data_IF_953608899563
#
_entry.id   IF_953608899563
#
_cell.length_a   1.000
_cell.length_b   1.000
_cell.length_c   1.000
_cell.angle_alpha   90.00
_cell.angle_beta   90.00
_cell.angle_gamma   90.00
#
_symmetry.space_group_name_H-M   'P 1'
#
loop_
_entity.id
_entity.type
_entity.pdbx_description
1 polymer ?
#
# COMPACT_ATOMS: atom_id res chain seq x y z
N UNK A 1 19.68 -10.52 -31.62
CA UNK A 1 18.30 -11.15 -31.29
C UNK A 1 17.38 -10.61 -32.75
N UNK A 2 16.71 -11.86 -33.42
CA UNK A 2 16.18 -12.11 -34.55
C UNK A 2 14.58 -11.63 -34.11
N UNK A 3 14.31 -10.82 -33.57
CA UNK A 3 12.55 -10.57 -32.99
C UNK A 3 12.17 -9.25 -33.26
N UNK A 4 11.10 -9.01 -34.17
CA UNK A 4 10.50 -7.73 -34.12
C UNK A 4 9.24 -7.42 -33.66
N UNK A 5 9.02 -6.07 -33.44
CA UNK A 5 7.93 -5.36 -33.32
C UNK A 5 7.09 -5.64 -34.19
N UNK A 6 5.50 -6.50 -33.38
CA UNK A 6 4.67 -6.67 -34.24
C UNK A 6 4.47 -8.54 -34.25
N UNK A 7 5.46 -8.44 -34.57
CA UNK A 7 5.63 -10.42 -34.66
C UNK A 7 4.61 -10.96 -33.62
N UNK A 8 4.30 -11.40 -34.24
CA UNK A 8 3.56 -13.23 -33.08
C UNK A 8 4.17 -14.26 -32.96
N UNK A 9 4.11 -14.65 -31.94
CA UNK A 9 4.94 -15.84 -31.36
C UNK A 9 3.88 -16.73 -30.66
N UNK A 10 4.32 -18.24 -30.54
CA UNK A 10 4.03 -19.14 -29.68
C UNK A 10 4.75 -18.66 -28.22
N UNK A 11 4.11 -19.22 -27.03
CA UNK A 11 4.92 -19.14 -25.78
C UNK A 11 3.96 -19.92 -24.89
N UNK A 12 4.94 -21.09 -24.20
CA UNK A 12 4.58 -21.25 -23.22
C UNK A 12 4.48 -20.58 -21.72
N UNK A 13 3.64 -20.10 -21.16
CA UNK A 13 4.21 -19.36 -19.24
C UNK A 13 4.87 -20.20 -18.08
N UNK A 14 5.90 -20.31 -18.08
CA UNK A 14 6.33 -20.67 -16.89
C UNK A 14 6.72 -20.35 -15.78
N UNK A 15 6.21 -19.02 -15.18
CA UNK A 15 5.72 -18.36 -14.13
C UNK A 15 5.17 -17.24 -14.26
N UNK A 16 4.57 -16.77 -12.62
CA UNK A 16 4.17 -15.16 -13.08
C UNK A 16 5.51 -14.18 -12.59
N UNK A 17 5.28 -13.12 -12.76
CA UNK A 17 6.44 -12.04 -12.37
C UNK A 17 5.42 -11.03 -11.36
N UNK A 18 6.21 -10.32 -11.20
CA UNK A 18 5.99 -9.11 -10.27
C UNK A 18 4.76 -8.42 -10.25
N UNK A 19 4.68 -8.24 -11.18
CA UNK A 19 3.33 -7.20 -11.56
C UNK A 19 2.23 -8.14 -12.07
N UNK A 20 2.32 -9.68 -11.94
CA UNK A 20 1.26 -10.36 -12.41
C UNK A 20 1.31 -10.87 -13.55
N UNK A 21 2.54 -10.15 -14.33
CA UNK A 21 2.32 -11.09 -15.62
C UNK A 21 2.97 -12.08 -16.01
N UNK A 22 2.37 -12.69 -16.70
CA UNK A 22 2.61 -14.32 -17.33
C UNK A 22 4.16 -14.41 -17.73
N UNK A 23 5.45 -15.02 -17.39
CA UNK A 23 6.55 -15.09 -17.75
C UNK A 23 6.87 -16.14 -18.90
N UNK A 24 7.62 -16.43 -19.51
CA UNK A 24 7.96 -17.12 -20.68
C UNK A 24 9.72 -17.42 -21.84
N UNK A 25 10.00 -17.64 -22.49
CA UNK A 25 10.79 -17.72 -22.79
C UNK A 25 10.82 -18.35 -24.36
N UNK A 26 11.31 -17.19 -25.35
CA UNK A 26 11.35 -17.12 -26.91
C UNK A 26 12.58 -17.37 -27.57
N UNK A 27 13.43 -18.41 -27.67
CA UNK A 27 14.39 -18.50 -28.14
C UNK A 27 16.02 -18.03 -27.05
N UNK A 28 15.34 -18.53 -26.03
CA UNK A 28 15.94 -18.29 -24.76
C UNK A 28 16.17 -16.72 -24.30
N UNK A 29 15.23 -15.89 -24.42
CA UNK A 29 14.71 -14.45 -24.29
C UNK A 29 13.29 -14.40 -23.43
N UNK A 30 13.80 -13.95 -22.63
CA UNK A 30 12.51 -13.61 -21.79
C UNK A 30 11.16 -12.94 -22.42
N UNK A 31 10.10 -13.36 -22.21
CA UNK A 31 9.05 -12.86 -22.77
C UNK A 31 7.98 -12.22 -21.62
N UNK A 32 7.84 -11.20 -20.91
CA UNK A 32 6.04 -10.86 -20.29
C UNK A 32 5.14 -10.24 -21.19
N UNK A 33 4.49 -11.25 -20.64
CA UNK A 33 2.47 -10.83 -21.18
C UNK A 33 2.06 -10.64 -20.23
N UNK A 34 1.20 -9.73 -20.06
CA UNK A 34 -0.11 -9.39 -19.24
C UNK A 34 -0.51 -9.90 -19.48
N UNK A 35 -1.57 -10.23 -18.49
CA UNK A 35 -3.24 -11.08 -18.34
C UNK A 35 -2.76 -12.50 -18.72
N UNK A 36 -1.34 -12.90 -18.86
CA UNK A 36 -1.39 -15.09 -19.07
C UNK A 36 -0.81 -15.05 -18.01
N UNK A 37 -1.55 -16.59 -17.13
CA UNK A 37 -1.03 -17.06 -16.12
C UNK A 37 -0.33 -18.17 -16.28
N UNK A 38 0.65 -19.33 -15.13
CA UNK A 38 1.32 -19.85 -15.15
C UNK A 38 1.25 -21.27 -16.02
N UNK A 39 1.73 -22.00 -16.93
CA UNK A 39 1.05 -23.15 -17.26
C UNK A 39 0.24 -23.16 -18.49
N UNK A 40 -0.18 -22.05 -18.96
CA UNK A 40 -1.00 -21.70 -20.35
C UNK A 40 0.27 -21.56 -21.59
N UNK A 41 -0.42 -21.82 -22.11
CA UNK A 41 -0.18 -21.98 -24.12
C UNK A 41 -0.69 -20.80 -24.60
N UNK A 42 -0.01 -19.90 -25.07
CA UNK A 42 -0.94 -18.60 -25.33
C UNK A 42 0.02 -17.83 -27.29
N UNK A 43 -0.66 -17.59 -28.18
CA UNK A 43 -0.16 -16.68 -28.72
C UNK A 43 -0.30 -14.93 -28.61
N UNK A 44 1.07 -14.72 -28.65
CA UNK A 44 1.49 -13.04 -28.35
C UNK A 44 1.88 -12.25 -29.69
N UNK A 45 1.81 -11.33 -29.51
CA UNK A 45 2.03 -10.04 -29.99
C UNK A 45 3.30 -9.34 -29.55
N UNK A 46 4.32 -9.03 -30.05
CA UNK A 46 5.67 -8.61 -29.67
C UNK A 46 5.35 -6.75 -29.34
N UNK A 47 5.10 -6.53 -28.39
CA UNK A 47 4.70 -4.98 -28.72
C UNK A 47 6.86 -4.04 -27.95
N UNK A 48 7.67 -4.57 -27.43
CA UNK A 48 8.25 -4.08 -27.30
C UNK A 48 10.18 -5.20 -27.33
N UNK A 49 10.50 -4.58 -27.65
CA UNK A 49 12.20 -5.30 -27.64
C UNK A 49 13.21 -4.98 -26.64
N UNK A 50 13.42 -5.32 -25.73
CA UNK A 50 14.88 -4.32 -24.73
C UNK A 50 15.91 -5.75 -25.30
N UNK A 51 16.83 -4.91 -24.40
CA UNK A 51 18.33 -6.05 -24.90
C UNK A 51 18.21 -7.34 -24.07
N UNK A 52 17.94 -7.44 -22.55
CA UNK A 52 17.42 -8.95 -22.32
C UNK A 52 16.33 -9.54 -21.90
N UNK A 53 15.07 -8.63 -22.56
CA UNK A 53 13.30 -8.59 -22.57
C UNK A 53 13.00 -8.37 -23.43
N UNK A 54 11.35 -8.81 -23.60
CA UNK A 54 10.84 -8.89 -24.88
C UNK A 54 9.85 -8.74 -24.01
N UNK A 55 8.50 -7.21 -24.51
CA UNK A 55 7.35 -7.39 -23.65
C UNK A 55 6.00 -7.85 -25.14
N UNK A 56 5.09 -8.28 -24.31
CA UNK A 56 4.28 -8.66 -25.24
C UNK A 56 3.08 -8.54 -25.08
N UNK A 57 2.01 -8.31 -25.82
CA UNK A 57 0.35 -8.56 -25.60
C UNK A 57 0.28 -9.72 -26.01
N UNK A 58 -0.89 -10.55 -25.08
CA UNK A 58 -1.87 -11.52 -24.75
C UNK A 58 -2.73 -11.40 -26.60
N UNK A 59 -2.58 -12.49 -27.34
CA UNK A 59 -3.99 -12.33 -28.16
C UNK A 59 -4.48 -13.33 -28.11
N UNK A 60 -4.35 -14.97 -28.04
CA UNK A 60 -5.09 -15.76 -27.64
C UNK A 60 -4.18 -17.19 -27.07
N UNK A 61 -5.51 -17.76 -26.01
CA UNK A 61 -4.84 -18.77 -25.19
C UNK A 61 -5.33 -20.07 -25.58
N UNK A 62 -4.29 -20.57 -26.04
CA UNK A 62 -4.32 -22.24 -26.92
C UNK A 62 -4.67 -23.32 -25.86
N UNK A 63 -4.03 -23.13 -24.62
CA UNK A 63 -4.27 -24.21 -23.49
C UNK A 63 -4.67 -23.20 -21.90
N UNK A 64 -5.68 -23.37 -21.64
CA UNK A 64 -6.09 -22.44 -20.57
C UNK A 64 -5.45 -23.07 -19.03
N UNK A 65 -4.77 -22.46 -18.57
CA UNK A 65 -5.02 -23.00 -16.97
C UNK A 65 -6.27 -23.34 -16.12
N UNK A 66 -6.17 -24.12 -15.60
CA UNK A 66 -7.82 -24.87 -15.02
C UNK A 66 -8.04 -23.83 -13.88
N UNK A 67 -6.55 -23.27 -13.50
CA UNK A 67 -6.96 -21.74 -12.18
C UNK A 67 -7.83 -20.40 -12.64
N UNK A 68 -7.75 -20.32 -14.27
CA UNK A 68 -8.36 -19.00 -14.80
C UNK A 68 -9.62 -18.84 -14.60
N UNK A 69 -9.88 -18.03 -13.62
CA UNK A 69 -11.76 -17.59 -13.61
C UNK A 69 -12.05 -16.26 -15.01
N UNK A 70 -12.79 -16.02 -15.54
CA UNK A 70 -13.63 -14.71 -15.79
C UNK A 70 -13.53 -13.73 -14.74
N UNK A 71 -12.94 -12.62 -15.11
CA UNK A 71 -12.60 -11.69 -14.04
C UNK A 71 -14.03 -10.95 -14.06
N UNK A 72 -14.70 -11.02 -12.95
CA UNK A 72 -16.12 -9.98 -12.31
C UNK A 72 -16.31 -8.51 -12.97
N UNK A 73 -15.03 -7.85 -13.32
CA UNK A 73 -15.53 -6.66 -13.60
C UNK A 73 -14.92 -6.19 -14.69
N UNK A 74 -15.99 -5.49 -15.56
CA UNK A 74 -16.67 -5.12 -16.58
C UNK A 74 -15.87 -4.51 -17.29
N UNK A 75 -14.66 -3.73 -16.40
CA UNK A 75 -13.81 -2.91 -17.11
C UNK A 75 -12.49 -3.64 -16.78
N UNK A 76 -12.17 -4.54 -16.52
CA UNK A 76 -10.67 -5.69 -15.67
C UNK A 76 -9.42 -5.24 -16.73
N UNK A 77 -9.90 -5.54 -18.21
CA UNK A 77 -8.86 -5.17 -19.58
C UNK A 77 -8.29 -3.73 -19.71
N UNK A 78 -9.09 -2.84 -19.16
CA UNK A 78 -8.84 -1.15 -19.87
C UNK A 78 -8.25 -0.68 -18.19
N UNK A 79 -8.55 -0.83 -17.07
CA UNK A 79 -8.27 -0.46 -15.63
C UNK A 79 -7.29 -0.97 -15.28
N UNK A 80 -6.16 -0.75 -15.19
CA UNK A 80 -5.13 -0.75 -14.62
C UNK A 80 -5.06 -1.25 -13.02
N UNK A 81 -5.98 -0.91 -12.42
CA UNK A 81 -6.38 -1.42 -10.76
C UNK A 81 -5.76 -3.02 -10.73
N UNK A 82 -6.34 -3.55 -10.95
CA UNK A 82 -6.44 -4.77 -11.00
C UNK A 82 -5.54 -5.59 -11.38
N UNK A 83 -4.64 -6.81 -11.47
CA UNK A 83 -3.81 -7.38 -12.11
C UNK A 83 -3.95 -9.10 -12.27
N UNK A 84 -4.77 -9.35 -11.11
CA UNK A 84 -4.75 -10.82 -11.34
C UNK A 84 -6.24 -11.06 -10.85
N UNK A 85 -7.16 -10.28 -11.19
CA UNK A 85 -8.81 -10.87 -11.14
C UNK A 85 -9.12 -12.44 -11.71
N UNK A 86 -8.59 -12.37 -12.91
CA UNK A 86 -8.84 -13.60 -13.81
C UNK A 86 -8.38 -14.78 -13.35
N UNK A 87 -7.43 -14.85 -12.56
CA UNK A 87 -6.75 -15.73 -11.56
C UNK A 87 -7.35 -16.22 -9.97
N UNK A 88 -8.27 -17.55 -9.92
CA UNK A 88 -8.84 -18.13 -8.77
C UNK A 88 -8.18 -17.70 -7.52
N UNK A 89 -8.78 -17.26 -6.37
CA UNK A 89 -8.31 -16.75 -5.39
C UNK A 89 -6.93 -17.22 -4.32
N UNK A 90 -7.26 -18.65 -4.35
CA UNK A 90 -6.81 -19.38 -3.39
C UNK A 90 -5.43 -19.33 -4.20
N UNK A 91 -4.95 -19.32 -5.58
CA UNK A 91 -3.81 -19.21 -6.47
C UNK A 91 -3.36 -18.21 -6.68
N UNK A 92 -4.00 -16.31 -6.28
CA UNK A 92 -3.61 -15.54 -6.05
C UNK A 92 -2.94 -15.37 -4.74
N UNK A 93 -3.12 -16.15 -3.45
CA UNK A 93 -2.83 -16.26 -2.15
C UNK A 93 -1.66 -17.42 -2.43
N UNK A 94 -1.24 -17.68 -2.74
CA UNK A 94 -0.10 -19.18 -3.55
C UNK A 94 1.04 -18.09 -4.23
N UNK A 95 0.61 -17.59 -5.56
CA UNK A 95 1.15 -16.76 -6.16
C UNK A 95 2.14 -15.66 -5.28
N UNK A 96 1.11 -14.82 -4.44
CA UNK A 96 2.12 -13.94 -3.72
C UNK A 96 3.22 -14.67 -2.70
N UNK A 97 2.64 -15.92 -2.27
CA UNK A 97 3.99 -16.28 -1.24
C UNK A 97 4.78 -16.70 -2.72
N UNK A 98 4.87 -16.82 -3.54
CA UNK A 98 6.22 -17.74 -4.36
C UNK A 98 6.64 -16.30 -5.23
N UNK A 99 5.83 -15.34 -5.24
CA UNK A 99 6.53 -14.00 -5.30
C UNK A 99 7.77 -13.39 -3.72
N UNK A 100 7.51 -13.79 -2.74
CA UNK A 100 8.37 -13.50 -1.28
C UNK A 100 9.30 -15.15 -1.66
N UNK A 101 8.97 -16.07 -1.83
CA UNK A 101 10.19 -16.90 -2.09
C UNK A 101 11.38 -16.76 -3.99
N UNK A 102 10.54 -15.82 -4.94
CA UNK A 102 11.67 -15.66 -6.17
C UNK A 102 12.45 -14.40 -5.70
N UNK A 103 11.89 -13.43 -4.63
CA UNK A 103 12.62 -11.98 -4.08
C UNK A 103 13.89 -13.11 -3.42
N UNK A 104 13.56 -13.92 -2.22
CA UNK A 104 14.71 -14.64 -1.68
C UNK A 104 15.48 -15.23 -2.46
N UNK A 105 15.31 -15.84 -3.15
CA UNK A 105 16.17 -16.69 -4.22
C UNK A 105 17.38 -16.07 -4.95
N UNK A 106 16.67 -14.82 -4.97
CA UNK A 106 16.99 -13.66 -6.08
C UNK A 106 18.51 -12.59 -5.32
N UNK A 107 18.27 -12.62 -4.54
CA UNK A 107 18.97 -11.78 -3.26
C UNK A 107 19.80 -12.74 -2.08
N UNK A 108 19.02 -14.00 -1.98
CA UNK A 108 19.76 -14.85 -1.52
C UNK A 108 20.55 -14.82 0.15
N UNK A 109 19.71 -14.22 0.71
CA UNK A 109 20.35 -13.46 2.70
C UNK A 109 20.77 -14.74 3.33
N UNK A 110 21.19 -14.78 3.90
CA UNK A 110 22.00 -15.67 4.64
C UNK A 110 21.31 -16.98 5.07
N UNK A 111 20.82 -18.08 5.16
CA UNK A 111 20.22 -19.28 5.55
C UNK A 111 18.48 -18.96 4.64
N UNK A 112 18.12 -18.37 3.56
CA UNK A 112 17.19 -18.46 3.39
C UNK A 112 16.57 -19.29 2.75
N UNK A 113 17.32 -20.60 2.44
CA UNK A 113 16.72 -21.84 2.26
C UNK A 113 15.60 -22.25 3.12
N UNK A 114 16.33 -21.98 4.45
CA UNK A 114 15.46 -22.67 5.92
C UNK A 114 14.66 -22.05 6.51
N UNK A 115 14.45 -20.67 6.27
CA UNK A 115 13.73 -19.39 6.63
C UNK A 115 12.02 -20.12 6.39
N UNK A 116 11.26 -20.44 7.64
CA UNK A 116 9.81 -20.24 7.77
C UNK A 116 9.05 -19.28 7.05
N UNK A 117 8.76 -20.02 5.71
CA UNK A 117 7.74 -19.53 4.73
C UNK A 117 6.37 -19.65 5.28
N UNK A 118 4.92 -18.88 5.78
CA UNK A 118 3.81 -19.51 6.00
C UNK A 118 2.61 -19.19 4.88
N UNK A 119 1.91 -19.87 4.79
CA UNK A 119 1.28 -19.58 3.80
C UNK A 119 0.64 -17.87 3.59
N UNK A 120 0.15 -17.54 2.71
CA UNK A 120 -0.40 -16.34 2.82
C UNK A 120 -1.48 -16.09 3.21
N UNK A 121 -2.09 -14.97 4.72
CA UNK A 121 -3.26 -15.20 4.82
C UNK A 121 -4.24 -14.31 3.82
N UNK A 122 -5.09 -14.63 3.44
CA UNK A 122 -6.02 -14.44 2.70
C UNK A 122 -7.28 -13.57 2.91
N UNK A 123 -8.28 -12.96 2.37
CA UNK A 123 -9.62 -12.55 3.01
C UNK A 123 -10.80 -13.61 2.82
N UNK A 124 -11.47 -13.79 3.71
CA UNK A 124 -13.04 -14.79 3.01
C UNK A 124 -13.61 -13.20 1.73
N UNK A 125 -14.28 -12.41 1.67
CA UNK A 125 -14.70 -11.55 0.61
C UNK A 125 -13.97 -10.75 0.26
N UNK A 126 -13.03 -11.08 -1.09
CA UNK A 126 -11.70 -10.15 -1.33
C UNK A 126 -12.36 -8.68 -2.23
N UNK A 127 -13.60 -8.94 -2.06
CA UNK A 127 -14.66 -7.47 -2.57
C UNK A 127 -14.72 -6.34 -1.95
N UNK A 128 -14.85 -5.12 -2.30
CA UNK A 128 -15.35 -4.26 -1.62
C UNK A 128 -14.41 -4.02 -0.38
N UNK A 129 -13.14 -4.38 -0.38
CA UNK A 129 -12.55 -4.14 0.74
C UNK A 129 -11.65 -2.91 1.44
N UNK A 130 -11.28 -1.79 -0.19
CA UNK A 130 -10.78 -0.29 -0.15
C UNK A 130 -11.51 0.30 0.56
N UNK A 131 -11.31 0.58 1.83
CA UNK A 131 -11.83 1.69 2.30
C UNK A 131 -11.62 3.05 1.89
N UNK A 132 -10.79 3.81 1.20
CA UNK A 132 -9.66 4.78 0.83
C UNK A 132 -9.66 4.81 -1.07
N UNK A 133 -10.67 5.50 -1.57
CA UNK A 133 -10.69 5.93 -2.63
C UNK A 133 -9.78 7.13 -2.95
N UNK A 134 -8.68 7.35 -4.49
CA UNK A 134 -8.56 8.38 -5.07
C UNK A 134 -8.28 8.68 -6.36
N UNK A 135 -9.74 9.10 -6.65
CA UNK A 135 -10.06 9.23 -8.25
C UNK A 135 -9.33 10.46 -8.90
N UNK A 136 -9.21 10.86 -9.95
CA UNK A 136 -8.87 11.54 -10.66
C UNK A 136 -10.39 11.87 -11.34
N UNK A 137 -10.56 13.30 -11.54
CA UNK A 137 -11.45 13.76 -12.48
C UNK A 137 -10.72 14.83 -13.83
N UNK A 138 -11.98 14.46 -14.39
CA UNK A 138 -11.80 14.90 -15.85
C UNK A 138 -13.22 15.31 -16.38
N UNK A 139 -13.35 16.36 -17.27
CA UNK A 139 -14.25 16.95 -17.84
C UNK A 139 -14.46 16.16 -19.63
N UNK A 140 -15.17 15.29 -19.74
CA UNK A 140 -15.18 14.63 -21.00
C UNK A 140 -16.66 15.02 -21.62
N UNK A 141 -16.95 16.17 -22.81
CA UNK A 141 -17.65 16.53 -22.96
C UNK A 141 -18.19 17.68 -22.01
N UNK A 142 -19.74 17.61 -21.91
CA UNK A 142 -20.96 17.92 -20.68
C UNK A 142 -20.47 17.41 -19.36
N UNK A 143 -20.13 16.04 -19.11
CA UNK A 143 -19.61 15.39 -18.27
C UNK A 143 -18.37 15.64 -17.53
N UNK A 144 -18.26 15.55 -15.48
CA UNK A 144 -17.50 15.03 -15.36
C UNK A 144 -17.55 14.10 -14.80
N UNK A 145 -16.38 13.42 -15.06
CA UNK A 145 -15.77 11.85 -14.58
C UNK A 145 -14.85 11.54 -13.18
N UNK A 146 -14.84 10.65 -12.51
CA UNK A 146 -13.96 10.17 -11.89
C UNK A 146 -13.50 8.68 -11.94
N UNK A 147 -12.08 8.38 -11.49
CA UNK A 147 -11.62 7.56 -12.17
C UNK A 147 -10.21 7.29 -12.20
N UNK A 148 -9.37 6.14 -12.47
CA UNK A 148 -8.06 5.93 -12.31
C UNK A 148 -7.67 6.05 -13.79
N UNK A 149 -6.50 6.33 -14.02
CA UNK A 149 -5.50 6.25 -15.44
C UNK A 149 -5.39 4.86 -15.81
N UNK A 150 -5.18 4.76 -17.33
CA UNK A 150 -5.28 3.43 -17.97
C UNK A 150 -3.39 3.05 -17.34
N UNK A 151 -3.65 1.54 -17.19
CA UNK A 151 -1.88 1.43 -16.97
C UNK A 151 -0.88 2.21 -18.16
N UNK A 152 -0.15 2.47 -17.22
CA UNK A 152 0.80 3.24 -18.44
C UNK A 152 0.24 4.80 -19.44
N UNK A 153 -0.73 5.22 -18.85
CA UNK A 153 -0.75 6.27 -19.89
C UNK A 153 -2.24 7.23 -18.92
N UNK A 154 -2.34 8.34 -19.45
CA UNK A 154 -2.82 9.76 -18.85
C UNK A 154 -4.16 9.61 -19.44
N UNK A 155 -5.36 8.37 -19.98
CA UNK A 155 -6.48 8.56 -20.62
C UNK A 155 -6.77 7.67 -18.91
N UNK A 156 -8.07 8.41 -18.81
CA UNK A 156 -8.78 8.34 -17.52
C UNK A 156 -10.05 7.14 -17.55
N UNK A 157 -9.60 6.06 -17.26
CA UNK A 157 -10.86 4.80 -17.01
C UNK A 157 -11.53 5.36 -16.43
N UNK A 158 -12.67 5.72 -16.03
CA UNK A 158 -14.47 5.84 -15.68
C UNK A 158 -14.54 4.65 -14.70
N UNK A 159 -14.43 5.11 -13.50
CA UNK A 159 -15.27 3.82 -12.30
C UNK A 159 -16.71 4.27 -11.81
N UNK A 160 -17.51 3.69 -12.50
CA UNK A 160 -18.60 4.05 -11.81
C UNK A 160 -19.22 2.98 -10.56
N UNK A 161 -18.72 1.47 -11.00
CA UNK A 161 -18.40 0.42 -10.24
C UNK A 161 -17.43 -0.44 -10.18
N UNK A 162 -16.39 -0.17 -8.89
CA UNK A 162 -15.56 -0.52 -8.59
C UNK A 162 -15.57 -1.78 -7.63
N UNK A 163 -15.53 -3.15 -8.07
CA UNK A 163 -15.65 -3.45 -7.16
C UNK A 163 -14.97 -4.12 -5.60
N UNK A 164 -13.63 -3.47 -6.02
CA UNK A 164 -12.52 -3.78 -4.76
C UNK A 164 -12.43 -1.76 -3.93
N UNK A 165 -13.14 -1.28 -4.75
CA UNK A 165 -14.02 -0.30 -3.71
C UNK A 165 -15.20 -0.16 -2.57
N UNK A 166 -14.67 0.45 -1.59
CA UNK A 166 -16.34 0.33 -0.78
C UNK A 166 -17.39 0.74 -1.38
N UNK A 167 -18.20 -0.15 -0.89
CA UNK A 167 -19.79 0.64 -1.81
C UNK A 167 -20.32 2.11 -1.53
N UNK A 168 -20.10 2.51 -0.59
CA UNK A 168 -20.35 4.09 0.19
C UNK A 168 -19.32 4.74 -0.34
N UNK A 169 -18.22 4.49 -0.30
CA UNK A 169 -17.29 5.64 -1.38
C UNK A 169 -17.41 5.73 -2.33
N UNK A 170 -17.69 4.76 -3.50
CA UNK A 170 -18.17 4.58 -4.54
C UNK A 170 -19.56 5.12 -5.09
N UNK A 171 -20.56 5.19 -3.83
CA UNK A 171 -21.86 5.96 -4.07
C UNK A 171 -21.66 7.57 -4.03
N UNK A 172 -20.94 8.28 -2.98
CA UNK A 172 -19.96 9.22 -2.90
C UNK A 172 -19.57 9.52 -3.88
N UNK A 173 -18.46 9.36 -4.79
CA UNK A 173 -17.75 10.04 -5.65
C UNK A 173 -18.65 9.86 -6.98
N UNK A 174 -19.71 9.06 -7.18
CA UNK A 174 -20.48 8.90 -8.07
C UNK A 174 -21.81 10.37 -8.36
N UNK A 175 -21.93 10.85 -6.75
CA UNK A 175 -22.38 11.92 -6.69
C UNK A 175 -21.42 13.01 -7.28
N UNK A 176 -19.97 13.48 -6.43
CA UNK A 176 -19.34 14.15 -6.28
C UNK A 176 -19.18 14.58 -8.35
N UNK A 177 -18.84 13.71 -8.65
CA UNK A 177 -19.05 13.95 -10.28
C UNK A 177 -20.12 14.05 -10.70
N UNK A 178 -21.49 14.14 -10.41
CA UNK A 178 -21.99 14.58 -10.87
C UNK A 178 -22.59 15.97 -10.66
N UNK A 179 -22.63 16.40 -9.02
CA UNK A 179 -22.39 17.76 -8.37
C UNK A 179 -21.46 18.93 -9.20
N UNK A 180 -20.29 18.30 -9.43
CA UNK A 180 -19.34 19.03 -9.88
C UNK A 180 -19.52 19.61 -11.55
N UNK A 181 -20.39 18.83 -12.20
CA UNK A 181 -21.04 18.97 -13.36
C UNK A 181 -22.25 20.19 -13.12
N UNK A 182 -22.88 19.69 -12.31
CA UNK A 182 -24.04 20.08 -12.10
C UNK A 182 -24.00 21.88 -11.73
N UNK A 183 -23.15 21.89 -10.82
CA UNK A 183 -22.08 23.34 -9.96
C UNK A 183 -21.52 24.39 -10.55
N UNK A 184 -20.98 23.71 -12.17
CA UNK A 184 -20.01 24.19 -12.98
C UNK A 184 -19.08 24.48 -12.44
N UNK A 185 -18.62 23.25 -11.62
CA UNK A 185 -16.83 23.89 -11.12
C UNK A 185 -15.80 23.19 -11.99
N UNK A 186 -14.95 24.00 -12.06
CA UNK A 186 -13.65 24.14 -12.83
C UNK A 186 -13.32 22.49 -12.61
N UNK A 187 -12.79 22.20 -13.76
CA UNK A 187 -11.95 20.21 -13.49
C UNK A 187 -10.73 20.84 -14.03
N UNK A 188 -9.82 20.29 -13.41
CA UNK A 188 -8.30 20.44 -14.21
C UNK A 188 -8.12 19.61 -15.36
N UNK A 189 -7.48 20.22 -15.65
CA UNK A 189 -6.95 20.16 -17.07
C UNK A 189 -5.24 20.37 -17.18
N UNK A 190 -4.42 19.81 -18.15
CA UNK A 190 -3.16 19.44 -17.58
C UNK A 190 -2.60 21.02 -18.34
N UNK A 191 -3.91 21.82 -19.35
CA UNK A 191 -2.91 23.10 -19.83
C UNK A 191 -3.07 24.15 -18.56
N UNK A 192 -4.22 24.24 -17.94
CA UNK A 192 -4.97 24.99 -16.83
C UNK A 192 -4.55 24.23 -15.15
N UNK A 193 -3.71 24.43 -14.54
CA UNK A 193 -3.86 23.97 -13.38
C UNK A 193 -4.67 24.29 -12.50
N UNK A 194 -5.61 24.73 -13.05
CA UNK A 194 -6.45 25.52 -11.90
C UNK A 194 -7.82 24.31 -12.12
N UNK A 195 -8.83 23.97 -10.54
CA UNK A 195 -9.66 23.23 -10.94
C UNK A 195 -9.12 21.98 -9.78
N UNK A 196 -10.57 21.07 -10.22
CA UNK A 196 -10.83 20.13 -9.16
C UNK A 196 -9.86 18.72 -9.91
N UNK A 197 -8.77 18.54 -8.96
CA UNK A 197 -7.76 17.17 -9.87
C UNK A 197 -8.21 16.05 -9.64
N UNK A 198 -8.47 15.86 -7.76
CA UNK A 198 -8.60 14.64 -7.36
C UNK A 198 -9.54 15.03 -6.43
N UNK A 199 -10.32 13.76 -6.39
CA UNK A 199 -10.99 13.83 -4.72
C UNK A 199 -10.63 12.39 -4.01
N UNK A 200 -10.64 12.62 -3.19
CA UNK A 200 -9.77 11.62 -1.88
C UNK A 200 -11.39 11.44 -0.96
N UNK A 201 -11.80 10.04 -1.13
CA UNK A 201 -12.83 9.81 0.08
C UNK A 201 -12.34 8.25 0.71
N UNK A 202 -12.49 8.82 2.34
CA UNK A 202 -12.04 7.42 2.89
C UNK A 202 -13.29 7.25 3.70
N UNK A 203 -13.54 6.09 4.35
CA UNK A 203 -14.82 5.45 5.16
C UNK A 203 -13.69 4.61 6.08
N UNK A 204 -14.17 5.01 7.42
CA UNK A 204 -13.79 4.56 9.25
C UNK A 204 -14.07 3.07 8.80
N UNK A 205 -13.78 2.07 8.80
CA UNK A 205 -14.70 0.69 9.17
C UNK A 205 -15.63 0.60 9.99
N UNK A 206 -14.74 1.11 11.05
CA UNK A 206 -15.74 0.39 12.85
C UNK A 206 -16.35 2.02 12.86
N UNK A 207 -16.40 3.18 12.68
CA UNK A 207 -17.26 4.18 13.21
C UNK A 207 -18.61 4.36 11.40
N UNK A 208 -17.98 3.87 10.61
CA UNK A 208 -19.07 4.19 9.31
C UNK A 208 -18.63 5.90 9.35
N UNK A 209 -18.02 6.52 10.14
CA UNK A 209 -17.77 7.65 9.99
C UNK A 209 -17.05 8.05 8.09
N UNK A 210 -17.34 8.96 6.94
CA UNK A 210 -16.51 9.50 6.35
C UNK A 210 -16.40 11.10 5.66
N UNK A 211 -14.79 10.63 5.67
CA UNK A 211 -13.94 12.01 5.33
C UNK A 211 -13.18 11.92 4.05
N UNK A 212 -13.67 13.04 3.14
CA UNK A 212 -13.63 13.56 1.85
C UNK A 212 -12.60 15.06 1.55
N UNK A 213 -11.89 14.89 0.63
CA UNK A 213 -11.21 15.92 0.03
C UNK A 213 -11.07 16.10 -1.19
N UNK A 214 -11.06 17.71 -1.21
CA UNK A 214 -10.84 17.95 -2.67
C UNK A 214 -9.64 18.44 -2.77
N UNK A 215 -8.56 17.88 -4.30
CA UNK A 215 -7.23 18.62 -4.33
C UNK A 215 -7.60 19.09 -5.82
N UNK A 216 -7.67 21.16 -5.36
CA UNK A 216 -7.91 21.82 -6.17
C UNK A 216 -6.70 22.94 -6.62
N UNK A 217 -6.61 23.37 -8.00
CA UNK A 217 -5.19 24.42 -8.19
C UNK A 217 -5.46 25.93 -7.77
N UNK A 218 -6.73 25.95 -7.04
CA UNK A 218 -7.31 27.30 -6.54
C UNK A 218 -8.68 27.27 -5.50
N UNK A 219 -8.68 28.19 -5.12
CA UNK A 219 -9.74 28.66 -4.05
C UNK A 219 -11.02 28.17 -5.15
N UNK A 220 -11.92 27.71 -4.66
CA UNK A 220 -13.02 27.39 -5.47
C UNK A 220 -14.37 27.08 -4.12
N UNK A 221 -16.18 27.80 -4.46
CA UNK A 221 -16.75 27.28 -3.74
C UNK A 221 -17.58 25.94 -3.78
N UNK A 222 -17.17 25.36 -2.65
CA UNK A 222 -17.64 23.90 -2.75
C UNK A 222 -18.95 24.18 -2.15
N UNK A 223 -19.79 25.46 -1.16
CA UNK A 223 -20.54 25.22 -0.54
C UNK A 223 -21.73 24.59 -0.65
N UNK A 224 -22.68 24.37 -2.31
CA UNK A 224 -23.29 23.73 -2.88
C UNK A 224 -23.12 22.55 -2.82
N UNK A 225 -22.17 22.30 -3.56
CA UNK A 225 -21.54 20.70 -3.16
C UNK A 225 -21.93 19.94 -2.03
N UNK A 226 -21.34 20.24 -1.15
CA UNK A 226 -21.41 20.11 0.20
C UNK A 226 -22.59 19.98 0.61
N UNK A 227 -23.53 20.87 1.08
CA UNK A 227 -24.70 20.96 0.71
C UNK A 227 -25.69 19.67 1.29
N UNK A 228 -25.18 19.22 -0.77
CA UNK A 228 -25.78 18.41 -1.52
C UNK A 228 -25.17 17.28 -1.46
N UNK A 229 -24.35 16.58 -0.97
CA UNK A 229 -23.73 15.56 -0.31
C UNK A 229 -24.16 15.22 1.14
N UNK A 230 -23.71 16.10 1.96
CA UNK A 230 -24.33 15.97 3.48
C UNK A 230 -25.78 15.63 3.63
N UNK A 231 -26.95 16.13 2.88
CA UNK A 231 -27.71 15.81 2.79
C UNK A 231 -28.69 14.65 2.37
N UNK A 232 -27.47 13.63 1.56
CA UNK A 232 -28.07 12.33 1.02
C UNK A 232 -26.78 11.61 1.56
N UNK A 233 -25.61 11.67 2.24
CA UNK A 233 -25.11 11.05 2.85
C UNK A 233 -24.65 11.57 4.67
N UNK A 234 -25.40 10.95 5.46
CA UNK A 234 -25.37 11.47 6.93
C UNK A 234 -24.00 10.96 7.41
N UNK A 235 -23.28 10.14 6.96
CA UNK A 235 -22.00 9.49 7.72
C UNK A 235 -20.65 10.15 6.91
N UNK A 236 -20.76 11.54 6.24
CA UNK A 236 -20.12 12.37 5.61
C UNK A 236 -19.42 13.35 6.86
N UNK A 237 -19.05 13.47 7.44
CA UNK A 237 -18.41 13.98 9.11
C UNK A 237 -17.58 14.79 8.72
N UNK A 238 -16.30 14.73 7.51
CA UNK A 238 -15.31 16.05 7.44
C UNK A 238 -15.36 16.07 5.85
N UNK A 239 -15.27 17.36 5.47
CA UNK A 239 -14.84 17.64 4.32
C UNK A 239 -13.37 18.82 3.90
N UNK A 240 -12.94 18.74 3.08
CA UNK A 240 -11.29 19.27 3.48
C UNK A 240 -10.89 19.77 2.04
N UNK A 241 -10.61 20.64 1.71
CA UNK A 241 -9.78 21.30 0.53
C UNK A 241 -8.43 20.71 0.56
N UNK A 242 -7.59 20.69 -0.39
CA UNK A 242 -5.93 20.62 -0.36
C UNK A 242 -5.65 21.41 -1.82
N UNK A 243 -5.08 22.58 -1.50
CA UNK A 243 -4.52 23.33 -2.25
C UNK A 243 -3.26 22.69 -3.27
N UNK A 244 -3.09 22.31 -4.21
CA UNK A 244 -2.24 21.71 -5.05
C UNK A 244 -2.09 22.77 -6.87
N UNK A 245 -0.90 23.91 -6.98
CA UNK A 245 -0.72 24.21 -7.51
C UNK A 245 -0.14 23.95 -8.51
N UNK A 246 1.23 22.83 -8.28
CA UNK A 246 2.39 22.37 -8.89
C UNK A 246 1.49 21.41 -10.25
N UNK A 247 3.05 21.09 -10.85
CA UNK A 247 2.47 20.09 -11.73
C UNK A 247 3.34 18.73 -11.31
N UNK A 248 3.60 18.56 -10.21
CA UNK A 248 4.79 17.89 -9.27
C UNK A 248 3.23 16.29 -9.65
N UNK A 249 3.95 15.07 -9.63
CA UNK A 249 3.01 13.87 -9.10
C UNK A 249 2.47 13.54 -8.18
N UNK A 250 2.59 14.41 -7.14
CA UNK A 250 2.33 14.57 -5.52
C UNK A 250 0.60 14.84 -5.53
N UNK A 251 -0.07 14.21 -4.94
CA UNK A 251 -1.45 14.08 -4.68
C UNK A 251 -1.37 15.75 -3.84
N UNK A 252 -0.97 15.39 -3.02
CA UNK A 252 -1.47 16.69 -2.16
C UNK A 252 -0.15 18.11 -2.31
N UNK A 253 -0.35 19.15 -2.12
CA UNK A 253 0.31 20.21 -1.91
C UNK A 253 -0.14 20.71 -0.27
N UNK A 254 0.82 21.49 0.21
CA UNK A 254 1.40 22.04 1.27
C UNK A 254 0.20 21.88 2.35
N UNK A 255 -1.12 23.31 1.72
CA UNK A 255 -2.26 23.70 2.89
C UNK A 255 -3.36 23.03 2.41
N UNK A 256 -4.05 22.51 4.00
CA UNK A 256 -5.10 22.32 4.01
C UNK A 256 -6.23 22.76 5.01
N UNK A 257 -7.64 22.65 4.08
CA UNK A 257 -8.61 23.47 5.28
C UNK A 257 -9.85 22.57 4.93
N UNK A 258 -10.24 22.70 6.58
CA UNK A 258 -11.42 22.05 6.24
C UNK A 258 -12.38 23.15 6.33
N UNK A 259 -13.40 22.53 5.32
CA UNK A 259 -14.57 23.69 4.86
C UNK A 259 -15.92 23.32 5.63
N UNK A 260 -16.58 21.84 5.97
CA UNK A 260 -17.16 21.34 6.52
C UNK A 260 -17.05 20.30 7.76
N UNK A 261 -17.58 20.33 8.73
CA UNK A 261 -17.47 19.17 9.90
C UNK A 261 -16.34 19.35 10.38
N UNK A 262 -15.91 17.64 11.03
CA UNK A 262 -14.84 17.85 12.34
C UNK A 262 -13.51 17.76 11.76
N UNK A 263 -12.63 18.09 11.99
CA UNK A 263 -11.83 18.40 11.61
C UNK A 263 -10.83 16.79 11.67
N UNK A 264 -11.47 15.48 12.10
CA UNK A 264 -10.82 13.73 12.26
C UNK A 264 -11.68 13.12 12.22
N UNK A 265 -11.77 11.93 11.50
CA UNK A 265 -12.64 10.94 12.03
C UNK A 265 -11.60 9.85 12.92
N UNK A 266 -12.82 9.31 13.32
CA UNK A 266 -12.35 8.45 14.10
C UNK A 266 -12.45 6.82 13.37
N UNK A 267 -11.56 6.18 13.78
CA UNK A 267 -10.91 5.00 13.34
C UNK A 267 -10.60 3.63 14.33
N UNK A 268 -10.70 2.51 13.81
CA UNK A 268 -10.19 1.56 15.14
C UNK A 268 -9.68 0.44 14.44
N UNK A 269 -8.19 0.04 14.69
CA UNK A 269 -7.52 -1.18 15.07
C UNK A 269 -7.50 -1.75 16.00
N UNK A 270 -7.57 -3.04 15.95
CA UNK A 270 -7.62 -3.98 16.85
C UNK A 270 -8.10 -3.86 18.08
N UNK A 271 -8.15 -3.55 19.34
CA UNK A 271 -8.64 -3.00 20.35
C UNK A 271 -9.00 -1.48 20.65
N UNK A 272 -7.74 -0.08 19.88
CA UNK A 272 -7.97 0.97 19.65
C UNK A 272 -8.33 1.59 18.72
N UNK A 273 -8.94 2.51 19.32
CA UNK A 273 -9.42 3.83 18.63
C UNK A 273 -8.46 5.08 18.25
N UNK A 274 -8.64 5.98 17.32
CA UNK A 274 -7.37 6.62 17.45
C UNK A 274 -8.65 7.87 15.93
N UNK A 275 -8.09 9.23 15.84
CA UNK A 275 -8.35 10.39 15.37
C UNK A 275 -7.59 9.79 13.92
N UNK A 276 -8.27 10.19 13.09
CA UNK A 276 -7.43 10.67 11.81
C UNK A 276 -7.59 11.53 11.02
N UNK A 277 -6.75 12.51 11.05
CA UNK A 277 -7.00 14.21 10.01
C UNK A 277 -7.07 13.69 8.59
N UNK A 278 -7.40 14.48 7.59
CA UNK A 278 -7.10 14.21 6.07
C UNK A 278 -6.13 14.01 5.76
N UNK A 279 -5.11 14.23 6.10
CA UNK A 279 -3.10 14.36 5.30
C UNK A 279 -2.85 13.12 5.95
N UNK A 280 -3.29 12.00 7.19
CA UNK A 280 -2.82 11.31 7.77
C UNK A 280 -2.80 10.06 6.72
N UNK A 281 -1.99 9.14 6.84
CA UNK A 281 -1.75 7.86 6.28
C UNK A 281 -2.48 6.69 7.29
N UNK A 282 -3.26 6.21 6.65
CA UNK A 282 -3.58 4.99 7.20
C UNK A 282 -3.94 4.01 6.04
N UNK A 283 -3.89 2.78 6.51
CA UNK A 283 -3.82 1.31 5.41
C UNK A 283 -5.36 1.80 4.72
N UNK A 284 -4.83 0.96 3.49
CA UNK A 284 -6.75 0.60 2.52
C UNK A 284 -7.34 -0.09 3.05
N UNK A 285 -7.02 -1.63 3.23
CA UNK A 285 -7.64 -2.29 3.51
C UNK A 285 -7.80 -2.82 5.25
N UNK A 286 -8.73 -2.15 5.88
CA UNK A 286 -8.61 -2.01 7.41
C UNK A 286 -9.07 -3.25 7.92
N UNK A 287 -9.71 -4.55 7.12
CA UNK A 287 -10.01 -5.75 7.95
C UNK A 287 -8.51 -6.59 8.15
N UNK A 288 -7.65 -6.18 6.85
CA UNK A 288 -6.42 -6.95 6.67
C UNK A 288 -5.45 -6.41 7.27
N UNK A 289 -5.58 -4.97 7.37
CA UNK A 289 -4.40 -4.35 8.63
C UNK A 289 -4.76 -4.92 10.04
N UNK A 290 -6.20 -5.01 10.41
CA UNK A 290 -5.84 -5.97 11.77
C UNK A 290 -5.54 -7.45 11.99
N UNK A 291 -5.66 -7.82 10.55
CA UNK A 291 -4.81 -9.19 10.19
C UNK A 291 -2.92 -9.11 10.38
N UNK A 292 -2.78 -8.01 9.42
CA UNK A 292 -1.24 -7.84 9.65
C UNK A 292 -0.65 -6.74 10.38
N UNK A 293 -1.15 -6.28 11.21
CA UNK A 293 -0.65 -5.57 12.92
C UNK A 293 -1.20 -6.83 13.79
N UNK A 294 -1.77 -7.56 13.69
CA UNK A 294 -2.15 -8.49 14.94
C UNK A 294 -0.43 -9.44 14.64
N UNK A 295 -0.20 -9.76 13.18
CA UNK A 295 0.67 -10.80 13.32
C UNK A 295 2.28 -9.70 13.98
N UNK A 296 2.18 -8.44 13.33
CA UNK A 296 3.43 -7.90 13.82
C UNK A 296 3.69 -7.63 15.33
N UNK A 297 2.21 -7.58 16.00
CA UNK A 297 2.48 -7.83 17.42
C UNK A 297 2.60 -9.08 18.04
N UNK A 298 2.62 -10.03 17.47
CA UNK A 298 2.70 -11.45 17.93
C UNK A 298 3.99 -11.84 17.63
N UNK A 299 4.59 -11.30 16.45
CA UNK A 299 6.30 -11.44 15.88
C UNK A 299 6.69 -10.52 16.91
N UNK A 300 6.57 -9.75 17.46
CA UNK A 300 7.36 -8.24 18.49
C UNK A 300 7.28 -9.45 19.89
N UNK A 301 7.04 -9.71 20.35
CA UNK A 301 6.82 -10.48 21.44
C UNK A 301 7.70 -9.69 22.75
N UNK A 302 7.33 -9.15 22.80
CA UNK A 302 7.55 -7.56 23.92
C UNK A 302 6.77 -8.02 25.27
N UNK A 303 8.02 -7.42 26.58
CA UNK A 303 7.23 -7.49 27.68
C UNK A 303 7.28 -6.51 28.33
N UNK A 304 7.16 -6.12 29.94
CA UNK A 304 7.11 -4.49 30.12
C UNK A 304 8.23 -4.43 30.72
N UNK A 305 9.61 -4.91 30.38
CA UNK A 305 10.62 -4.41 30.57
C UNK A 305 11.47 -3.92 29.46
N UNK A 306 10.97 -4.25 28.42
CA UNK A 306 11.36 -3.50 26.86
C UNK A 306 11.40 -2.39 26.92
N UNK A 307 12.16 -1.52 26.08
CA UNK A 307 12.20 -0.32 25.21
C UNK A 307 11.92 -0.73 23.75
N UNK A 308 10.76 -0.21 23.34
CA UNK A 308 10.19 -0.62 21.80
C UNK A 308 10.45 1.16 20.48
N UNK A 309 11.33 0.92 19.74
CA UNK A 309 11.65 1.80 18.89
C UNK A 309 10.44 1.22 17.42
N UNK A 310 9.54 2.51 17.37
CA UNK A 310 8.18 2.15 16.14
C UNK A 310 8.76 3.24 15.06
N UNK A 311 10.02 2.21 14.65
CA UNK A 311 10.00 3.40 13.15
C UNK A 311 9.07 3.49 12.17
N UNK A 312 8.50 4.67 11.20
CA UNK A 312 7.74 4.88 10.50
C UNK A 312 6.65 4.68 10.83
N UNK A 313 5.97 4.99 11.87
CA UNK A 313 4.98 5.07 12.83
C UNK A 313 3.61 5.41 12.48
N UNK A 314 3.58 6.66 11.75
CA UNK A 314 2.82 7.10 11.32
C UNK A 314 1.44 7.58 12.06
N UNK A 315 0.64 7.62 12.63
CA UNK A 315 -0.48 7.74 13.63
C UNK A 315 -0.15 6.94 14.75
N UNK A 316 0.50 6.09 14.70
CA UNK A 316 1.15 5.27 16.11
C UNK A 316 0.30 4.04 15.98
N UNK A 317 -0.33 3.55 15.02
CA UNK A 317 -1.46 2.26 15.08
C UNK A 317 -0.61 0.97 15.75
N UNK A 318 0.44 0.61 15.35
CA UNK A 318 1.32 -0.47 15.69
C UNK A 318 1.96 -0.64 17.02
N UNK A 319 2.35 0.35 16.73
CA UNK A 319 3.08 1.50 18.67
C UNK A 319 2.40 1.15 19.68
N UNK A 320 0.57 1.39 19.50
CA UNK A 320 -0.37 2.11 20.71
C UNK A 320 -0.80 0.18 20.84
N UNK A 321 -0.48 -0.24 19.87
CA UNK A 321 -1.59 -2.15 20.29
C UNK A 321 -0.37 -2.67 21.47
N UNK A 322 1.06 -2.04 21.72
CA UNK A 322 1.52 -2.71 22.50
C UNK A 322 2.35 -1.87 23.48
N UNK A 323 1.82 -0.51 23.40
CA UNK A 323 2.25 0.43 24.62
C UNK A 323 1.98 0.20 26.35
N UNK A 324 0.70 -0.31 26.35
CA UNK A 324 0.73 -0.77 27.52
C UNK A 324 1.32 -2.63 28.04
N UNK A 325 1.94 -3.20 26.96
CA UNK A 325 3.10 -3.80 27.19
C UNK A 325 4.71 -4.07 27.19
N UNK A 326 4.78 -2.31 27.14
CA UNK A 326 6.47 -2.24 26.92
C UNK A 326 6.83 -1.29 28.11
N UNK A 327 7.86 -1.04 28.48
CA UNK A 327 8.29 0.10 29.44
C UNK A 327 8.20 1.52 29.35
N UNK A 328 8.78 1.61 27.82
CA UNK A 328 8.54 2.44 27.02
C UNK A 328 8.44 2.34 25.56
N UNK A 329 7.83 3.53 24.90
CA UNK A 329 7.81 3.47 23.66
C UNK A 329 8.44 4.72 22.48
N UNK A 330 9.13 4.41 21.78
CA UNK A 330 9.69 5.65 21.11
C UNK A 330 9.21 5.66 19.41
N UNK A 331 7.90 6.39 18.91
CA UNK A 331 7.73 6.77 17.50
C UNK A 331 7.88 8.09 16.68
N UNK A 332 8.30 7.54 15.13
CA UNK A 332 8.90 8.23 14.57
C UNK A 332 8.07 7.97 13.09
N UNK A 333 8.26 9.36 12.60
CA UNK A 333 7.77 9.65 10.97
C UNK A 333 7.95 10.97 10.69
N UNK A 334 8.50 10.61 8.81
CA UNK A 334 8.49 12.20 8.48
C UNK A 334 7.21 13.14 8.20
N UNK A 335 6.27 12.76 8.26
CA UNK A 335 4.77 13.40 8.42
C UNK A 335 4.64 14.30 9.63
N UNK A 336 5.10 15.50 9.54
CA UNK A 336 4.60 16.32 11.18
C UNK A 336 2.89 15.95 11.45
N UNK A 337 1.94 16.21 10.40
CA UNK A 337 0.72 15.84 10.94
C UNK A 337 0.53 15.01 11.67
N UNK A 338 0.80 13.71 10.59
CA UNK A 338 0.98 12.14 11.46
C UNK A 338 1.31 12.38 12.66
N UNK A 339 2.36 12.64 13.29
CA UNK A 339 3.17 12.60 14.81
C UNK A 339 2.19 13.27 15.58
N UNK A 340 1.68 14.88 15.19
CA UNK A 340 1.08 15.30 16.49
C UNK A 340 -0.27 14.84 16.30
N UNK A 341 -0.97 13.64 15.42
CA UNK A 341 -2.04 12.94 15.65
C UNK A 341 -1.65 11.67 16.49
N UNK A 342 -0.45 11.27 16.18
CA UNK A 342 0.37 10.13 17.53
C UNK A 342 -0.23 10.60 18.62
N UNK A 343 0.47 12.14 18.84
CA UNK A 343 0.39 12.32 20.21
C UNK A 343 -0.69 12.72 20.64
N UNK A 344 -1.51 13.13 19.81
CA UNK A 344 -3.52 13.67 20.56
C UNK A 344 -3.57 11.68 20.99
N UNK A 345 -3.27 10.91 20.22
CA UNK A 345 -3.84 9.57 20.34
C UNK A 345 -4.15 9.10 21.08
N UNK A 346 -2.24 9.04 21.85
CA UNK A 346 -1.38 8.09 22.60
C UNK A 346 -2.25 8.91 24.37
N UNK A 347 -2.44 10.57 24.11
CA UNK A 347 -2.78 11.14 25.65
C UNK A 347 -4.11 10.80 25.65
N UNK A 348 -5.27 10.59 24.56
CA UNK A 348 -6.74 10.15 24.72
C UNK A 348 -6.62 8.48 25.29
N UNK A 349 -5.88 8.17 25.12
CA UNK A 349 -5.48 6.58 25.32
C UNK A 349 -4.83 5.99 26.94
N UNK A 350 -4.37 7.33 27.35
CA UNK A 350 -3.45 7.58 28.78
C UNK A 350 -2.30 7.24 28.57
N UNK A 351 -1.66 6.98 27.20
CA UNK A 351 -0.25 6.38 26.87
C UNK A 351 0.97 7.43 27.54
N UNK A 352 1.62 7.22 28.81
CA UNK A 352 2.40 8.17 29.80
C UNK A 352 3.68 7.32 29.20
N UNK A 353 4.38 6.40 28.88
CA UNK A 353 5.07 5.58 28.43
C UNK A 353 5.68 6.15 27.11
N UNK A 354 5.09 6.79 25.99
CA UNK A 354 5.19 6.93 25.10
C UNK A 354 5.75 8.47 24.79
N UNK A 355 6.84 8.67 23.13
CA UNK A 355 7.69 9.72 23.03
C UNK A 355 7.41 9.59 21.39
N UNK A 356 6.84 10.73 20.74
CA UNK A 356 6.54 10.89 19.49
C UNK A 356 7.61 12.19 18.68
N UNK A 357 8.08 11.45 17.68
CA UNK A 357 8.70 12.78 17.02
C UNK A 357 9.13 12.88 15.06
N UNK A 358 8.88 14.09 14.72
CA UNK A 358 8.93 14.00 13.65
C UNK A 358 10.05 14.40 12.75
N UNK A 359 10.34 13.42 12.22
CA UNK A 359 11.62 13.06 10.88
C UNK A 359 12.12 11.91 10.43
N UNK A 360 13.26 11.69 9.74
CA UNK A 360 13.68 10.52 9.30
C UNK A 360 14.17 9.69 9.95
N UNK A 361 13.70 8.65 9.69
CA UNK A 361 14.33 7.04 10.72
C UNK A 361 15.79 7.68 10.72
N UNK A 362 16.61 7.23 9.92
CA UNK A 362 17.72 7.42 9.28
C UNK A 362 18.65 8.72 10.29
N UNK A 363 18.04 9.52 10.79
CA UNK A 363 18.61 11.17 11.33
C UNK A 363 18.16 10.71 13.01
N UNK A 364 17.12 10.47 13.18
CA UNK A 364 16.58 10.38 14.47
C UNK A 364 16.98 9.01 15.29
N UNK A 365 17.16 7.92 14.38
CA UNK A 365 17.09 6.80 15.44
C UNK A 365 18.61 6.71 15.86
N UNK A 366 19.69 7.14 15.06
CA UNK A 366 21.12 7.12 14.99
C UNK A 366 21.05 8.14 16.59
N UNK A 367 20.46 9.64 16.66
CA UNK A 367 20.41 10.38 17.31
C UNK A 367 20.07 10.17 18.86
N UNK A 368 18.63 9.32 18.88
CA UNK A 368 18.29 8.55 20.06
C UNK A 368 19.08 7.51 20.57
N UNK A 369 20.13 6.47 20.45
CA UNK A 369 21.26 5.98 20.69
C UNK A 369 22.58 6.61 21.17
N UNK A 370 22.48 7.67 20.47
CA UNK A 370 23.75 8.64 20.96
C UNK A 370 23.45 9.37 22.32
N UNK A 371 22.27 9.74 22.72
CA UNK A 371 21.56 10.41 23.43
C UNK A 371 21.34 9.25 24.73
N UNK A 372 22.18 8.04 24.32
CA UNK A 372 21.69 6.90 25.83
C UNK A 372 20.62 6.19 25.43
N UNK A 373 19.44 6.33 24.73
CA UNK A 373 18.40 5.29 24.60
C UNK A 373 19.14 4.03 24.07
N UNK A 374 18.32 2.80 24.15
CA UNK A 374 18.75 1.64 24.11
C UNK A 374 17.29 0.78 24.19
N UNK A 375 17.35 0.49 22.77
CA UNK A 375 15.76 -0.37 22.17
C UNK A 375 16.29 -2.01 22.48
N UNK A 376 15.68 -2.69 22.59
CA UNK A 376 15.51 -4.03 23.25
C UNK A 376 14.45 -4.50 21.79
N UNK A 377 13.33 -3.90 21.50
CA UNK A 377 12.64 -4.47 20.18
C UNK A 377 12.66 -3.09 19.17
N UNK A 378 12.52 -3.42 17.76
CA UNK A 378 12.60 -2.36 17.10
C UNK A 378 11.35 -3.02 16.19
N UNK A 379 10.35 -1.96 15.32
CA UNK A 379 9.73 -2.43 14.31
C UNK A 379 9.50 -1.67 13.51
N UNK A 380 9.50 -1.89 12.00
CA UNK A 380 9.79 -1.17 10.68
C UNK A 380 9.20 -1.37 10.01
N UNK A 381 8.19 0.01 9.61
CA UNK A 381 6.76 -0.37 8.46
C UNK A 381 7.88 0.38 7.13
N UNK A 382 8.56 0.12 6.45
CA UNK A 382 9.00 1.32 5.39
C UNK A 382 9.36 1.86 4.67
N UNK A 383 8.55 2.51 3.57
CA UNK A 383 8.14 2.31 2.47
C UNK A 383 8.49 2.07 0.90
N UNK A 384 8.24 1.66 -0.03
CA UNK A 384 8.41 0.66 -1.02
C UNK A 384 9.83 0.66 -1.57
N UNK A 385 10.90 1.32 -1.17
CA UNK A 385 12.19 1.63 -1.49
C UNK A 385 12.64 0.35 -0.67
N UNK A 386 12.08 0.14 0.55
CA UNK A 386 13.03 -0.44 1.99
C UNK A 386 13.65 0.73 2.58
N UNK A 387 14.29 0.09 3.54
CA UNK A 387 15.38 0.63 4.76
C UNK A 387 15.97 1.61 3.95
N UNK A 388 16.54 2.70 4.04
CA UNK A 388 17.74 2.91 3.63
C UNK A 388 19.20 2.61 3.99
N UNK A 389 20.37 2.87 3.82
CA UNK A 389 21.63 1.84 4.03
C UNK A 389 22.32 2.48 5.38
N UNK A 390 22.09 3.64 5.69
CA UNK A 390 22.23 4.22 6.68
C UNK A 390 21.83 4.13 8.09
N UNK A 391 20.14 3.71 7.59
CA UNK A 391 19.23 3.22 8.98
C UNK A 391 19.64 1.36 8.88
N UNK A 392 20.19 0.65 8.27
CA UNK A 392 20.76 -0.30 7.94
C UNK A 392 21.76 -0.64 8.53
N UNK A 393 22.58 0.19 8.54
CA UNK A 393 24.15 0.05 9.32
C UNK A 393 23.71 0.50 10.76
N UNK A 394 22.57 1.29 10.67
CA UNK A 394 22.77 1.52 12.25
C UNK A 394 22.18 0.66 13.11
N UNK A 395 20.89 -0.12 12.13
CA UNK A 395 20.01 -1.48 13.20
C UNK A 395 21.33 -2.54 12.65
N UNK A 396 22.36 -2.87 12.19
CA UNK A 396 23.43 -3.85 12.38
C UNK A 396 24.56 -3.43 13.41
N UNK A 397 24.99 -2.56 14.02
CA UNK A 397 25.39 -1.79 14.31
C UNK A 397 25.05 -1.69 16.44
N UNK A 398 23.75 -1.69 16.57
CA UNK A 398 23.22 -1.78 17.58
C UNK A 398 22.12 -2.51 17.90
N UNK A 399 21.83 -3.34 17.47
CA UNK A 399 21.27 -4.65 16.86
C UNK A 399 20.38 -5.17 17.95
N UNK A 400 18.66 -4.27 17.95
CA UNK A 400 17.95 -4.78 19.34
C UNK A 400 17.84 -6.25 19.44
N UNK A 401 17.15 -6.86 20.63
CA UNK A 401 17.33 -8.42 20.80
C UNK A 401 16.15 -8.65 19.91
N UNK A 402 15.07 -7.80 19.17
CA UNK A 402 14.15 -8.12 18.75
C UNK A 402 13.41 -7.50 17.67
N UNK A 403 13.35 -7.91 16.49
CA UNK A 403 13.54 -6.69 15.18
C UNK A 403 12.04 -7.37 14.77
N UNK A 404 10.98 -6.75 14.18
CA UNK A 404 9.97 -6.70 13.30
C UNK A 404 9.84 -5.98 11.88
N UNK A 405 9.84 -6.72 10.63
CA UNK A 405 10.01 -5.80 9.49
C UNK A 405 8.80 -6.24 9.06
N UNK A 406 7.75 -5.01 8.87
CA UNK A 406 6.44 -5.15 7.67
C UNK A 406 6.87 -4.31 6.88
N UNK A 407 6.47 -5.06 6.00
CA UNK A 407 7.33 -4.80 4.35
C UNK A 407 5.92 -5.02 3.05
N UNK A 408 5.70 -3.95 2.92
CA UNK A 408 4.51 -3.48 1.07
C UNK A 408 5.61 -4.49 0.18
N UNK A 409 6.94 -4.35 0.20
CA UNK A 409 7.43 -4.57 -1.18
C UNK A 409 8.64 -5.90 -0.85
N UNK A 410 8.48 -7.21 -1.45
CA UNK A 410 9.24 -8.33 -1.04
C UNK A 410 10.31 -8.36 -1.34
N UNK A 411 10.92 -7.49 -2.66
CA UNK A 411 12.30 -7.42 -2.93
C UNK A 411 12.72 -6.35 -2.71
N UNK A 412 12.49 -5.57 -2.07
CA UNK A 412 13.41 -4.51 -1.08
C UNK A 412 13.63 -5.23 0.13
N UNK A 413 12.88 -5.75 0.77
CA UNK A 413 12.67 -6.93 1.88
C UNK A 413 13.79 -7.72 1.56
N UNK A 414 13.47 -8.64 0.38
CA UNK A 414 15.03 -9.73 0.54
C UNK A 414 16.15 -9.05 0.27
N UNK A 415 16.29 -7.99 -0.07
CA UNK A 415 17.87 -6.74 -0.39
C UNK A 415 18.18 -6.57 0.87
N UNK A 416 17.09 -5.64 2.07
CA UNK A 416 17.69 -5.48 2.98
C UNK A 416 17.95 -6.45 3.92
N UNK A 417 17.41 -7.88 3.81
CA UNK A 417 17.90 -8.99 4.71
C UNK A 417 18.99 -9.14 4.46
N UNK A 418 19.59 -9.18 3.22
CA UNK A 418 21.15 -9.47 3.33
C UNK A 418 21.90 -8.65 4.18
N UNK A 419 21.83 -7.69 4.96
CA UNK A 419 22.22 -6.90 5.35
C UNK A 419 22.35 -7.49 6.81
N UNK A 420 20.72 -7.23 7.39
CA UNK A 420 20.35 -7.68 8.65
C UNK A 420 20.76 -8.92 8.94
N UNK A 421 20.63 -10.21 7.87
CA UNK A 421 21.09 -10.91 8.78
C UNK A 421 22.69 -11.52 8.76
N UNK A 422 23.12 -10.39 8.83
CA UNK A 422 24.52 -10.34 9.42
C UNK A 422 24.17 -10.40 11.07
N UNK A 423 23.57 -9.93 11.64
CA UNK A 423 23.53 -10.12 13.10
C UNK A 423 22.30 -10.45 13.49
N UNK A 424 20.84 -10.66 12.69
CA UNK A 424 19.88 -11.45 13.08
C UNK A 424 19.56 -12.79 12.22
N UNK A 425 18.86 -13.38 13.01
CA UNK A 425 17.79 -14.82 12.45
C UNK A 425 16.61 -14.71 12.15
N UNK A 426 16.24 -15.10 10.66
CA UNK A 426 14.63 -15.07 10.44
C UNK A 426 14.15 -16.11 11.17
N UNK A 427 12.86 -16.16 11.94
CA UNK A 427 12.27 -17.10 12.44
C UNK A 427 10.86 -17.55 11.76
N UNK A 428 10.23 -16.95 10.77
CA UNK A 428 9.42 -16.92 10.14
C UNK A 428 9.29 -15.56 9.08
N UNK A 429 8.57 -15.64 8.15
CA UNK A 429 7.81 -14.70 7.15
C UNK A 429 6.65 -14.76 6.88
N UNK A 430 5.31 -14.30 7.59
CA UNK A 430 3.94 -13.93 7.23
C UNK A 430 3.83 -13.47 6.05
N UNK A 431 3.26 -13.68 5.43
CA UNK A 431 2.41 -12.83 4.31
C UNK A 431 1.16 -12.57 3.91
N UNK A 432 0.71 -11.37 3.79
CA UNK A 432 -1.15 -11.15 4.13
C UNK A 432 -1.40 -10.42 2.68
N UNK A 433 -2.22 -10.64 2.51
CA UNK A 433 -3.08 -10.02 1.20
C UNK A 433 -4.05 -9.16 1.81
N UNK A 434 -3.00 -7.75 1.57
CA UNK A 434 -3.85 -6.60 1.94
C UNK A 434 -4.30 -6.07 0.79
N UNK A 435 -3.99 -6.77 -0.28
CA UNK A 435 -4.70 -5.98 -1.41
C UNK A 435 -5.01 -7.16 -2.89
N UNK A 436 -5.93 -7.45 -2.28
CA UNK A 436 -6.85 -9.08 -3.38
C UNK A 436 -7.22 -8.30 -4.58
N UNK A 437 -6.72 -9.80 -5.75
CA UNK A 437 -6.41 -9.08 -6.93
C UNK A 437 -5.77 -8.53 -7.43
N UNK A 438 -4.81 -7.88 -6.91
CA UNK A 438 -3.17 -6.98 -7.48
C UNK A 438 -1.91 -8.08 -7.06
N UNK A 439 -1.11 -7.95 -8.00
CA UNK A 439 -0.22 -8.69 -7.73
C UNK A 439 0.76 -8.06 -6.36
N UNK A 440 0.47 -6.98 -5.38
CA UNK A 440 0.99 -6.79 -4.20
C UNK A 440 1.00 -7.71 -3.02
N UNK A 441 1.60 -7.77 -2.35
CA UNK A 441 2.29 -8.51 -1.72
C UNK A 441 2.64 -8.04 -0.08
N UNK A 442 2.31 -7.87 1.21
CA UNK A 442 2.86 -7.51 2.54
C UNK A 442 3.12 -8.45 3.06
N UNK A 443 4.34 -8.57 4.27
CA UNK A 443 4.83 -9.48 4.76
C UNK A 443 5.17 -9.00 6.15
N UNK A 444 5.04 -9.50 7.54
CA UNK A 444 5.73 -9.94 8.51
C UNK A 444 6.61 -10.58 8.55
N UNK A 445 8.12 -10.25 8.59
CA UNK A 445 9.13 -11.17 9.26
C UNK A 445 9.49 -10.78 11.07
N UNK A 446 9.88 -12.00 11.55
CA UNK A 446 10.24 -11.99 12.92
C UNK A 446 11.67 -11.86 12.99
N UNK A 447 12.54 -11.00 13.56
CA UNK A 447 13.89 -11.29 13.78
C UNK A 447 14.44 -11.14 15.18
N UNK A 448 15.43 -12.09 15.70
CA UNK A 448 15.97 -12.26 16.48
C UNK A 448 17.78 -12.11 16.27
N UNK A 449 17.99 -11.11 17.31
CA UNK A 449 19.96 -11.14 17.18
C UNK A 449 20.20 -12.48 17.42
N UNK A 450 21.63 -12.51 17.10
CA UNK A 450 22.16 -13.71 16.90
C UNK A 450 22.89 -13.61 18.27
N UNK A 451 22.57 -14.80 18.60
CA UNK A 451 23.72 -15.33 19.98
C UNK A 451 25.01 -15.32 19.41
N UNK A 452 25.95 -14.59 20.19
CA UNK A 452 27.43 -14.98 19.80
C UNK A 452 28.06 -16.24 20.12
N UNK A 453 27.30 -17.07 20.47
CA UNK A 453 28.07 -18.78 20.85
C UNK A 453 27.97 -19.43 19.47
N UNK A 454 27.32 -19.04 18.63
CA UNK A 454 26.81 -19.62 17.21
C UNK A 454 28.14 -19.68 16.29
N UNK A 455 29.44 -19.44 16.82
CA UNK A 455 30.71 -19.26 16.01
C UNK A 455 31.45 -20.21 16.94
N UNK A 456 31.42 -21.74 16.72
CA UNK A 456 33.00 -22.35 16.68
C UNK A 456 32.41 -23.59 15.94
#
# INVERSE_FOLDING_TARGET
>A
MNVKVKQRIPLKIKKMGINGEGIGFYKKTLVFVPGALKGEEVYCQVTKVQRNFIEAKLLTINKRSKFRVEAPCEIYDSCGGCQIMHLHYDKQLEFKEDLLRQALKKFAPAGYENYEIRPTIGMQEPLYYRAKLQFQTRKFKDEVKAGLYAQNSHYLVSLKNCLVQDKVTQQIINKVARLLGKYRLPIYDERKTAGVRTVMIRRARKTGQVQMIFVTGRKLDFSPVVRDLVAEFPELETVAVNYHTSKSSEIYGDKTEIIWGEKAIQEGVLDYEFSLSPRAFYQLNPEQTEVLYGEAVKALDVTKEDHLIDAYCGVGTIGFAVAKRVKSLRGMDIIPEAIEDAKRNAKKMGFDNTLYEAGTAEEIIPRWYTEGYRADALIVDPPRTGLDDKLLETIVRYAPEKMVYVSCNVSTLARDLVKLCQVYDVHYIQSVDMFPHTARTEAVVKLSKRNSTRLS
#
